data_IF_767925848932
#
_entry.id   IF_767925848932
#
_cell.length_a   1.000
_cell.length_b   1.000
_cell.length_c   1.000
_cell.angle_alpha   90.00
_cell.angle_beta   90.00
_cell.angle_gamma   90.00
#
_symmetry.space_group_name_H-M   'P 1'
#
loop_
_entity.id
_entity.type
_entity.pdbx_description
1 polymer ?
#
# COMPACT_ATOMS: atom_id res chain seq x y z
N UNK A 1 -1.84 -12.04 18.07
CA UNK A 1 -1.82 -12.97 16.53
C UNK A 1 -0.74 -12.70 16.14
N UNK A 2 0.42 -13.64 15.55
CA UNK A 2 1.51 -12.70 14.75
C UNK A 2 1.14 -12.92 13.53
N UNK A 3 1.39 -11.83 12.77
CA UNK A 3 0.98 -11.27 11.22
C UNK A 3 1.68 -13.11 10.43
N UNK A 4 1.41 -13.12 9.38
CA UNK A 4 1.95 -14.10 8.52
C UNK A 4 3.15 -13.42 7.28
N UNK A 5 2.93 -12.37 6.76
CA UNK A 5 3.10 -11.59 6.26
C UNK A 5 4.22 -10.65 6.41
N UNK A 6 5.52 -10.79 5.67
CA UNK A 6 6.65 -9.94 6.04
C UNK A 6 6.31 -8.77 5.43
N UNK A 7 6.76 -7.93 5.39
CA UNK A 7 6.72 -6.47 4.80
C UNK A 7 8.28 -5.57 4.74
N UNK A 8 8.00 -5.40 3.58
CA UNK A 8 9.30 -4.84 3.24
C UNK A 8 9.30 -3.33 2.60
N UNK A 9 9.83 -2.65 2.54
CA UNK A 9 10.14 -1.09 1.17
C UNK A 9 10.85 -1.11 0.91
N UNK A 10 10.54 -0.34 -0.40
CA UNK A 10 11.77 -0.26 -1.27
C UNK A 10 11.71 1.08 -0.94
N UNK A 11 13.31 2.01 -1.48
CA UNK A 11 13.92 2.87 -0.87
C UNK A 11 12.94 4.11 -1.10
N UNK A 12 12.47 3.93 -2.50
CA UNK A 12 11.99 4.98 -3.10
C UNK A 12 10.04 5.47 -2.62
N UNK A 13 9.78 4.03 -1.89
CA UNK A 13 8.29 4.14 -0.74
C UNK A 13 9.31 4.73 0.30
N UNK A 14 10.11 4.59 1.18
CA UNK A 14 10.48 5.04 2.20
C UNK A 14 10.93 6.91 2.12
N UNK A 15 11.31 7.38 1.48
CA UNK A 15 11.59 8.77 0.66
C UNK A 15 9.95 9.02 0.55
N UNK A 16 8.90 8.52 0.29
CA UNK A 16 7.49 8.98 -0.10
C UNK A 16 6.91 8.77 1.69
N UNK A 17 7.08 8.04 2.36
CA UNK A 17 6.55 8.17 3.52
C UNK A 17 7.48 8.92 4.48
N UNK A 18 8.57 9.05 4.45
CA UNK A 18 8.82 10.59 5.31
C UNK A 18 8.84 11.80 4.74
N UNK A 19 8.49 11.98 3.46
CA UNK A 19 8.13 13.21 3.35
C UNK A 19 6.20 13.57 3.47
N UNK A 20 5.59 12.41 3.49
CA UNK A 20 4.43 12.30 3.92
C UNK A 20 4.02 12.48 5.31
N UNK A 21 4.69 11.93 6.02
CA UNK A 21 4.78 11.97 7.45
C UNK A 21 4.96 13.32 8.29
N UNK A 22 5.67 14.06 7.16
CA UNK A 22 5.76 15.49 7.64
C UNK A 22 4.63 16.40 7.91
N UNK A 23 3.60 15.96 6.28
CA UNK A 23 2.23 17.00 6.31
C UNK A 23 1.75 15.81 7.26
N UNK A 24 1.23 14.72 7.46
CA UNK A 24 0.44 14.27 8.30
C UNK A 24 0.87 12.92 8.90
N UNK A 25 1.21 13.54 10.15
CA UNK A 25 1.87 13.14 11.29
C UNK A 25 1.36 11.44 12.29
N UNK A 26 0.17 11.22 11.37
CA UNK A 26 -0.40 10.26 12.28
C UNK A 26 -0.16 8.65 11.27
N UNK A 27 0.61 9.41 9.95
CA UNK A 27 0.96 7.97 9.11
C UNK A 27 1.68 6.55 9.61
N UNK A 28 2.61 6.99 10.94
CA UNK A 28 3.26 5.83 10.92
C UNK A 28 1.80 4.77 11.38
N UNK A 29 1.56 5.20 12.57
CA UNK A 29 -0.03 4.35 13.50
C UNK A 29 -1.32 3.93 12.16
N UNK A 30 -1.62 4.90 10.97
CA UNK A 30 -2.22 4.75 9.86
C UNK A 30 -2.18 3.25 9.29
N UNK A 31 -0.37 3.68 8.72
CA UNK A 31 0.29 2.31 8.37
C UNK A 31 -0.11 1.08 8.64
N UNK A 32 0.38 1.27 10.20
CA UNK A 32 0.02 -0.02 11.02
C UNK A 32 -0.98 -0.76 11.05
N UNK A 33 -2.23 0.30 10.84
CA UNK A 33 -3.88 -0.27 11.35
C UNK A 33 -3.84 -0.73 9.50
N UNK A 34 -3.51 -0.23 8.49
CA UNK A 34 -3.66 -0.55 7.27
C UNK A 34 -3.10 -2.02 7.38
N UNK A 35 -2.38 -2.22 7.66
CA UNK A 35 -1.49 -3.76 7.59
C UNK A 35 -2.43 -4.75 7.78
N UNK A 36 -2.71 -4.44 9.12
CA UNK A 36 -4.00 -5.26 9.63
C UNK A 36 -5.28 -5.72 8.88
N UNK A 37 -5.89 -4.28 9.05
CA UNK A 37 -7.37 -3.73 8.39
C UNK A 37 -7.99 -4.17 7.46
N UNK A 38 -6.71 -3.78 6.52
CA UNK A 38 -6.68 -3.89 5.04
C UNK A 38 -5.75 -5.14 4.41
N UNK A 39 -4.93 -5.14 4.18
CA UNK A 39 -3.70 -6.11 3.59
C UNK A 39 -4.11 -7.84 4.19
N UNK A 40 -3.92 -7.91 5.16
CA UNK A 40 -4.11 -9.05 6.38
C UNK A 40 -5.39 -9.73 5.44
N UNK A 41 -6.38 -8.80 6.16
CA UNK A 41 -7.88 -9.34 5.28
C UNK A 41 -8.09 -10.04 4.09
N UNK A 42 -7.24 -9.13 3.49
CA UNK A 42 -7.89 -8.95 1.97
C UNK A 42 -6.83 -10.73 1.49
N UNK A 43 -5.80 -10.65 1.92
CA UNK A 43 -4.43 -11.36 1.20
C UNK A 43 -4.54 -12.57 2.05
N UNK A 44 -4.80 -12.78 3.34
CA UNK A 44 -5.01 -14.06 4.17
C UNK A 44 -6.39 -14.43 4.49
N UNK A 45 -7.03 -13.50 4.84
CA UNK A 45 -8.19 -13.90 5.33
C UNK A 45 -9.38 -14.51 4.21
N UNK A 46 -9.02 -13.21 3.26
CA UNK A 46 -9.71 -13.22 1.60
C UNK A 46 -11.02 -12.68 1.67
N UNK A 47 -10.76 -11.55 2.77
CA UNK A 47 -12.14 -10.78 2.82
C UNK A 47 -12.35 -9.58 1.90
N UNK A 48 -12.58 -9.69 1.19
CA UNK A 48 -12.64 -8.31 -0.02
C UNK A 48 -13.64 -6.81 0.74
N UNK A 49 -12.65 -6.01 1.70
CA UNK A 49 -13.38 -4.63 1.78
C UNK A 49 -13.55 -3.88 0.97
N UNK A 50 -13.21 -3.97 0.20
CA UNK A 50 -13.59 -2.81 -1.25
C UNK A 50 -12.25 -1.71 -1.12
N UNK A 51 -10.98 -1.83 -0.06
CA UNK A 51 -10.38 -0.83 -0.52
C UNK A 51 -9.49 -1.56 -1.17
N UNK A 52 -8.62 -2.68 -1.26
CA UNK A 52 -7.54 -3.08 -2.03
C UNK A 52 -7.95 -3.13 -3.33
N UNK A 53 -7.76 -2.79 -4.63
CA UNK A 53 -8.03 -3.19 -6.19
C UNK A 53 -6.46 -3.71 -6.64
N UNK A 54 -6.28 -5.27 -7.18
CA UNK A 54 -5.42 -5.54 -8.12
C UNK A 54 -4.91 -4.27 -9.34
N UNK A 55 -4.06 -4.15 -9.36
CA UNK A 55 -3.43 -2.76 -10.78
C UNK A 55 -3.21 -4.15 -12.27
N UNK A 56 -4.22 -3.88 -13.07
CA UNK A 56 -4.48 -4.09 -14.25
C UNK A 56 -2.48 -3.88 -14.96
N UNK A 57 -2.34 -5.20 -15.63
CA UNK A 57 -1.04 -4.99 -16.48
C UNK A 57 0.29 -5.49 -15.30
N UNK A 58 0.15 -5.28 -14.38
CA UNK A 58 0.98 -5.65 -13.38
C UNK A 58 1.12 -6.72 -12.67
N UNK A 59 0.30 -7.10 -12.56
CA UNK A 59 0.35 -9.02 -11.90
C UNK A 59 0.43 -9.66 -12.54
N UNK A 60 0.99 -11.20 -12.36
CA UNK A 60 1.85 -12.12 -12.60
C UNK A 60 1.22 -13.03 -11.96
N UNK A 61 1.45 -14.88 -12.00
CA UNK A 61 1.56 -15.85 -11.21
C UNK A 61 1.73 -16.18 -9.52
N UNK A 62 3.07 -14.39 -9.73
CA UNK A 62 4.29 -14.79 -8.54
C UNK A 62 3.62 -13.64 -7.87
N UNK A 63 3.09 -12.50 -8.72
CA UNK A 63 3.09 -11.08 -7.58
C UNK A 63 1.70 -10.16 -8.34
N UNK A 64 1.23 -9.99 -7.13
CA UNK A 64 -0.20 -9.43 -7.32
C UNK A 64 0.29 -7.92 -6.84
N UNK A 65 0.20 -7.05 -7.71
CA UNK A 65 0.75 -5.60 -7.14
C UNK A 65 -0.87 -4.82 -7.11
N UNK A 66 -1.11 -4.19 -5.81
CA UNK A 66 -2.45 -3.70 -5.66
C UNK A 66 -2.43 -2.39 -5.07
N UNK A 67 -3.31 -1.69 -5.02
CA UNK A 67 -3.41 -0.27 -4.78
C UNK A 67 -4.50 -0.22 -3.57
N UNK A 68 -4.35 0.22 -2.27
CA UNK A 68 -5.56 1.04 -1.49
C UNK A 68 -5.61 2.11 -1.66
N UNK A 69 -7.09 2.13 -2.04
CA UNK A 69 -7.27 3.30 -2.48
C UNK A 69 -8.50 3.71 -1.08
N UNK A 70 -8.67 2.68 0.14
CA UNK A 70 -9.32 3.30 0.89
C UNK A 70 -8.42 3.11 2.45
N UNK A 71 -7.56 4.19 2.27
CA UNK A 71 -6.85 3.98 3.41
C UNK A 71 -7.33 5.70 4.91
N UNK A 72 -7.37 5.14 5.79
CA UNK A 72 -8.17 6.18 6.76
C UNK A 72 -6.78 6.95 7.48
N UNK A 73 -6.49 8.19 7.31
CA UNK A 73 -5.73 9.07 8.31
C UNK A 73 -6.20 9.54 9.19
N UNK A 74 -5.96 9.28 10.67
CA UNK A 74 -6.58 10.29 11.54
C UNK A 74 -6.02 11.90 11.22
N UNK A 75 -4.73 12.03 10.75
CA UNK A 75 -4.26 13.70 10.64
C UNK A 75 -5.24 14.30 10.17
N UNK A 76 -5.88 13.52 9.30
CA UNK A 76 -7.12 14.36 8.34
C UNK A 76 -8.50 13.86 9.04
N UNK A 77 -8.69 14.30 10.27
CA UNK A 77 -9.76 14.17 10.74
C UNK A 77 -11.39 14.81 9.71
N UNK A 78 -12.11 14.03 9.71
CA UNK A 78 -13.41 14.10 9.12
C UNK A 78 -13.85 12.86 7.76
N UNK A 79 -12.76 12.58 7.62
CA UNK A 79 -12.64 11.67 5.96
C UNK A 79 -12.57 10.32 6.35
N UNK A 80 -11.86 9.88 7.17
CA UNK A 80 -12.28 8.73 7.41
C UNK A 80 -10.89 7.83 6.39
N UNK A 81 -11.83 6.98 5.63
CA UNK A 81 -11.26 6.29 4.67
C UNK A 81 -10.94 7.02 3.05
N UNK A 82 -11.70 8.34 3.17
CA UNK A 82 -11.48 9.12 2.08
C UNK A 82 -10.70 10.18 2.13
N UNK A 83 -9.20 9.77 2.99
CA UNK A 83 -8.16 10.16 3.07
C UNK A 83 -7.41 11.54 1.44
N UNK A 84 -7.67 11.15 0.81
CA UNK A 84 -7.03 11.11 -0.46
C UNK A 84 -5.60 10.15 -0.78
N UNK A 85 -4.99 9.28 0.46
CA UNK A 85 -4.12 8.71 0.27
C UNK A 85 -3.73 7.55 -0.32
N UNK A 86 -3.10 7.30 -1.33
CA UNK A 86 -2.74 5.93 -2.04
C UNK A 86 -1.71 5.50 -1.50
N UNK A 87 -1.44 4.03 -1.61
CA UNK A 87 -0.34 2.90 -1.00
C UNK A 87 -0.69 2.09 -2.34
N UNK A 88 0.87 1.72 -2.86
CA UNK A 88 0.97 0.79 -3.54
C UNK A 88 2.10 -0.43 -2.97
N UNK A 89 1.38 -1.43 -3.45
CA UNK A 89 2.44 -2.75 -2.68
C UNK A 89 2.27 -3.97 -3.86
N UNK A 90 3.34 -5.01 -3.66
CA UNK A 90 3.11 -6.44 -4.64
C UNK A 90 3.26 -7.35 -3.12
N UNK A 91 2.10 -8.45 -3.98
CA UNK A 91 1.98 -9.43 -2.33
C UNK A 91 2.71 -10.28 -3.14
N UNK A 92 3.82 -10.95 -2.93
CA UNK A 92 4.52 -12.12 -3.45
C UNK A 92 3.83 -13.50 -2.95
N UNK A 93 2.72 -14.37 -3.45
CA UNK A 93 2.45 -15.75 -2.90
C UNK A 93 3.04 -16.08 -2.68
N UNK A 94 4.63 -16.50 -2.85
CA UNK A 94 5.02 -18.12 -2.68
C UNK A 94 6.07 -17.79 -1.42
N UNK A 95 6.55 -16.66 -0.75
CA UNK A 95 6.91 -16.55 0.96
C UNK A 95 6.45 -15.53 1.25
N UNK A 96 4.97 -15.20 0.81
CA UNK A 96 3.75 -14.47 1.67
C UNK A 96 4.93 -12.98 2.25
N UNK A 97 5.13 -12.37 1.28
CA UNK A 97 5.98 -11.03 1.44
C UNK A 97 5.12 -10.03 0.92
N UNK A 98 4.83 -8.95 1.41
CA UNK A 98 4.91 -7.33 0.80
C UNK A 98 5.90 -6.43 0.68
N UNK A 99 5.73 -5.71 -0.45
CA UNK A 99 6.98 -4.77 -0.18
C UNK A 99 6.04 -3.47 -0.87
N UNK A 100 6.50 -2.48 -0.34
CA UNK A 100 5.49 -1.32 -0.50
C UNK A 100 6.46 -0.60 -1.37
N UNK A 101 5.88 0.01 -2.54
CA UNK A 101 6.68 0.63 -3.77
C UNK A 101 6.28 1.86 -3.72
N UNK A 102 5.11 2.08 -3.21
CA UNK A 102 5.02 4.06 -3.35
C UNK A 102 3.76 4.43 -2.52
N UNK A 103 3.81 5.40 -1.76
CA UNK A 103 2.94 6.05 -1.41
C UNK A 103 2.86 7.49 -1.93
N UNK A 104 1.51 7.99 -2.19
CA UNK A 104 1.04 9.10 -2.69
C UNK A 104 -0.14 9.89 -2.13
N UNK A 105 -0.49 11.86 -2.25
CA UNK A 105 -1.39 11.75 -2.06
C UNK A 105 -2.12 12.61 -3.32
N UNK A 106 -3.53 11.84 -3.15
CA UNK A 106 -4.33 12.17 -4.80
C UNK A 106 -4.24 13.83 -4.72
N UNK A 107 -4.03 14.73 -3.58
CA UNK A 107 -4.13 16.07 -3.97
C UNK A 107 -2.92 16.65 -4.81
N UNK A 108 -1.88 15.94 -4.38
CA UNK A 108 -0.45 16.26 -5.22
C UNK A 108 -0.11 15.23 -6.58
N UNK A 109 -0.39 14.56 -6.55
CA UNK A 109 -0.22 13.38 -7.99
C UNK A 109 -1.77 12.35 -8.20
N UNK A 110 -2.40 12.68 -9.03
CA UNK A 110 -3.15 11.98 -9.61
C UNK A 110 -3.54 10.47 -9.78
N UNK A 111 -2.40 9.99 -9.96
CA UNK A 111 -2.19 8.48 -10.20
C UNK A 111 -1.12 7.67 -9.69
N UNK A 112 -0.90 6.35 -9.71
CA UNK A 112 0.28 5.53 -9.45
C UNK A 112 1.40 6.14 -10.17
N UNK A 113 2.62 6.07 -10.16
CA UNK A 113 3.97 5.91 -11.22
C UNK A 113 4.22 4.44 -11.66
N UNK A 114 3.70 4.14 -12.81
CA UNK A 114 3.63 2.97 -13.26
C UNK A 114 5.07 2.87 -13.76
N UNK A 115 5.89 3.75 -14.23
CA UNK A 115 7.18 3.23 -14.61
C UNK A 115 8.28 2.63 -13.25
N UNK A 116 7.55 3.14 -12.07
CA UNK A 116 8.39 2.96 -10.85
C UNK A 116 8.47 1.65 -10.74
N UNK A 117 6.59 0.93 -10.71
CA UNK A 117 5.88 -0.33 -10.67
C UNK A 117 6.96 -1.65 -11.65
N UNK A 118 6.89 -1.08 -12.74
CA UNK A 118 7.60 -1.30 -13.83
C UNK A 118 9.01 -1.87 -13.72
N UNK A 119 9.89 -1.12 -13.00
CA UNK A 119 11.30 -1.45 -12.76
C UNK A 119 10.78 -2.32 -11.32
N UNK A 120 9.85 -1.88 -10.47
CA UNK A 120 10.39 -2.92 -9.20
C UNK A 120 10.16 -4.43 -9.67
N UNK A 121 9.07 -4.78 -10.53
CA UNK A 121 8.71 -6.24 -11.19
C UNK A 121 10.29 -6.66 -12.08
N UNK A 122 10.48 -5.95 -12.77
CA UNK A 122 11.76 -6.23 -13.42
C UNK A 122 13.02 -6.55 -13.10
N UNK A 123 13.10 -6.17 -11.38
CA UNK A 123 14.07 -6.33 -10.48
C UNK A 123 13.80 -6.92 -9.28
N UNK A 124 12.68 -7.74 -9.79
CA UNK A 124 12.13 -9.08 -8.44
C UNK A 124 12.34 -10.03 -9.31
#
# INVERSE_FOLDING_TARGET
>A
MTSKINYGETPEFQKDFKRLLKKFKSLEDDLELAKIAAIEFFHIQKINNLSIFPIQGFCTEKIQVCKIKKFACKALKGRGSKSGIRIIYAFHYENCKVDFIEMYFKGEQENEDRERIRKYIENS
#
